data_IF_252398412819
#
_entry.id   IF_252398412819
#
_cell.length_a   1.000
_cell.length_b   1.000
_cell.length_c   1.000
_cell.angle_alpha   90.00
_cell.angle_beta   90.00
_cell.angle_gamma   90.00
#
_symmetry.space_group_name_H-M   'P 1'
#
loop_
_entity.id
_entity.type
_entity.pdbx_description
1 polymer ?
#
# COMPACT_ATOMS: atom_id res chain seq x y z
N UNK A 1 26.15 -0.19 -0.85
CA UNK A 1 25.39 0.79 0.04
C UNK A 1 23.95 0.33 0.55
N UNK A 2 24.02 0.22 1.80
CA UNK A 2 22.75 -0.23 2.11
C UNK A 2 21.64 0.88 2.18
N UNK A 3 20.38 1.10 1.48
CA UNK A 3 19.71 2.19 1.32
C UNK A 3 19.13 2.41 2.60
N UNK A 4 19.11 3.85 2.73
CA UNK A 4 18.59 4.65 4.17
C UNK A 4 16.78 4.52 4.52
N UNK A 5 16.13 3.39 3.56
CA UNK A 5 14.72 3.46 3.44
C UNK A 5 14.54 1.88 3.60
N UNK A 6 13.39 1.86 4.59
CA UNK A 6 12.69 0.23 4.38
C UNK A 6 11.56 0.01 4.31
N UNK A 7 10.84 -0.58 3.14
CA UNK A 7 9.36 -0.71 2.78
C UNK A 7 8.95 -1.14 3.97
N UNK A 8 7.56 -1.04 4.38
CA UNK A 8 6.99 -1.42 5.99
C UNK A 8 5.69 -1.95 5.64
N UNK A 9 4.79 -1.21 4.81
CA UNK A 9 3.32 -1.89 4.78
C UNK A 9 2.62 -1.29 3.65
N UNK A 10 1.61 -1.57 3.31
CA UNK A 10 0.46 -0.46 2.41
C UNK A 10 -0.72 -0.54 3.31
N UNK A 11 -1.50 0.61 3.85
CA UNK A 11 -2.74 0.51 4.09
C UNK A 11 -3.39 0.83 2.96
N UNK A 12 -5.13 -0.08 3.45
CA UNK A 12 -6.07 -0.29 2.63
C UNK A 12 -7.18 0.53 3.80
N UNK A 13 -7.95 1.64 2.45
CA UNK A 13 -9.06 1.89 3.52
C UNK A 13 -10.57 1.36 3.25
N UNK A 14 -11.29 0.82 3.86
CA UNK A 14 -12.11 -0.30 3.56
C UNK A 14 -13.25 0.06 4.88
N UNK A 15 -14.29 0.54 4.35
CA UNK A 15 -15.51 1.22 4.63
C UNK A 15 -17.03 0.53 3.98
N UNK A 16 -16.63 0.31 2.78
CA UNK A 16 -18.08 -0.73 1.94
C UNK A 16 -17.04 -1.31 1.21
N UNK A 17 -17.25 -2.76 1.62
CA UNK A 17 -16.36 -3.82 0.98
C UNK A 17 -16.41 -4.01 -0.79
N UNK A 18 -18.04 -4.07 -0.66
CA UNK A 18 -18.34 -3.43 -2.18
C UNK A 18 -17.73 -2.29 -2.93
N UNK A 19 -18.50 -1.53 -2.40
CA UNK A 19 -17.98 -0.25 -3.07
C UNK A 19 -16.37 0.07 -3.35
N UNK A 20 -15.52 -0.73 -1.99
CA UNK A 20 -14.49 -0.91 -2.62
C UNK A 20 -13.93 -1.46 -3.46
N UNK A 21 -14.60 -2.69 -3.48
CA UNK A 21 -14.28 -3.73 -4.68
C UNK A 21 -14.51 -3.08 -6.03
N UNK A 22 -15.84 -2.07 -6.53
CA UNK A 22 -15.51 -2.02 -7.92
C UNK A 22 -14.76 -0.24 -7.81
N UNK A 23 -14.58 0.24 -6.91
CA UNK A 23 -13.67 1.28 -6.95
C UNK A 23 -11.77 0.73 -7.08
N UNK A 24 -11.19 0.07 -6.52
CA UNK A 24 -9.66 -0.43 -6.90
C UNK A 24 -9.81 -1.74 -8.24
N UNK A 25 -11.21 -2.16 -8.40
CA UNK A 25 -10.93 -2.58 -9.80
C UNK A 25 -11.09 -1.89 -11.21
N UNK A 26 -12.25 -1.17 -11.16
CA UNK A 26 -12.93 -0.59 -12.12
C UNK A 26 -12.56 1.09 -12.41
N UNK A 27 -11.65 1.61 -11.07
CA UNK A 27 -11.44 2.97 -11.11
C UNK A 27 -9.98 3.22 -10.45
N UNK A 28 -9.62 2.57 -9.80
CA UNK A 28 -7.97 2.83 -9.37
C UNK A 28 -6.98 1.82 -10.56
N UNK A 29 -7.67 1.08 -10.93
CA UNK A 29 -7.46 -0.37 -11.83
C UNK A 29 -5.90 -1.26 -10.76
N UNK A 30 -6.19 -0.94 -9.69
CA UNK A 30 -4.82 -1.36 -8.83
C UNK A 30 -4.83 -3.03 -9.99
N UNK A 31 -3.62 -3.80 -9.84
CA UNK A 31 -3.22 -4.91 -10.55
C UNK A 31 -3.01 -5.96 -9.79
N UNK A 32 -2.26 -5.43 -8.37
CA UNK A 32 -1.94 -6.42 -7.63
C UNK A 32 -1.31 -6.51 -6.73
N UNK A 33 -1.23 -6.88 -5.39
CA UNK A 33 -0.28 -7.45 -4.36
C UNK A 33 -0.39 -8.43 -4.32
N UNK A 34 1.56 -8.73 -4.80
CA UNK A 34 2.31 -10.23 -5.49
C UNK A 34 2.65 -10.92 -4.11
N UNK A 35 2.58 -11.84 -3.96
CA UNK A 35 2.60 -13.21 -3.07
C UNK A 35 3.39 -13.89 -3.67
N UNK A 36 4.41 -14.26 -2.85
CA UNK A 36 5.42 -15.52 -3.43
C UNK A 36 5.57 -16.95 -2.45
N UNK A 37 4.36 -17.61 -2.36
CA UNK A 37 4.32 -19.31 -1.72
C UNK A 37 4.03 -20.45 -2.51
N UNK A 38 4.88 -21.35 -2.43
CA UNK A 38 4.36 -22.44 -3.09
C UNK A 38 3.51 -23.14 -2.39
N UNK A 39 3.44 -23.26 -1.68
CA UNK A 39 1.99 -23.65 -0.47
C UNK A 39 0.58 -22.94 -0.99
N UNK A 40 0.76 -21.71 -0.92
CA UNK A 40 -0.95 -21.05 -1.61
C UNK A 40 -0.96 -21.03 -2.50
N UNK A 41 -0.13 -21.49 -3.52
CA UNK A 41 0.04 -21.43 -4.86
C UNK A 41 -0.64 -22.95 -5.26
N UNK A 42 -0.01 -24.17 -4.39
CA UNK A 42 -0.79 -25.31 -4.59
C UNK A 42 -2.15 -24.90 -4.15
N UNK A 43 -2.37 -24.99 -3.43
CA UNK A 43 -3.58 -25.13 -2.22
C UNK A 43 -4.94 -24.24 -3.62
N UNK A 44 -4.26 -23.44 -3.79
CA UNK A 44 -5.44 -22.08 -5.02
C UNK A 44 -5.42 -23.05 -6.44
N UNK A 45 -4.00 -23.67 -6.64
CA UNK A 45 -4.34 -23.75 -7.97
C UNK A 45 -5.26 -25.45 -8.10
N UNK A 46 -5.57 -26.12 -6.75
CA UNK A 46 -6.23 -27.70 -6.40
C UNK A 46 -7.51 -26.60 -6.25
N UNK A 47 -7.99 -25.82 -5.60
CA UNK A 47 -9.38 -25.57 -5.42
C UNK A 47 -10.00 -24.55 -6.57
N UNK A 48 -8.68 -24.93 -7.92
CA UNK A 48 -9.43 -24.50 -9.08
C UNK A 48 -10.08 -22.76 -9.15
N UNK A 49 -10.33 -21.96 -7.89
CA UNK A 49 -10.90 -20.48 -7.81
C UNK A 49 -9.98 -19.51 -7.95
N UNK A 50 -8.58 -19.75 -8.35
CA UNK A 50 -7.50 -18.67 -9.14
C UNK A 50 -7.75 -18.80 -10.65
N UNK A 51 -7.14 -17.27 -11.21
CA UNK A 51 -7.02 -17.13 -13.10
C UNK A 51 -5.75 -17.63 -13.12
N UNK A 52 -5.34 -18.21 -13.55
CA UNK A 52 -3.75 -18.56 -14.04
C UNK A 52 -3.82 -17.02 -15.07
N UNK A 53 -2.48 -16.45 -14.66
CA UNK A 53 -1.96 -15.30 -15.29
C UNK A 53 -0.77 -15.62 -16.72
N UNK A 54 -0.77 -15.04 -17.57
CA UNK A 54 0.16 -14.82 -18.76
C UNK A 54 1.87 -14.94 -17.96
N UNK A 55 2.54 -14.69 -16.69
CA UNK A 55 3.12 -15.13 -15.94
C UNK A 55 3.09 -15.72 -15.49
N UNK A 56 2.52 -16.86 -15.03
CA UNK A 56 2.38 -18.39 -14.42
C UNK A 56 2.11 -18.01 -13.34
N UNK A 57 1.53 -17.16 -12.88
CA UNK A 57 1.04 -16.60 -11.66
C UNK A 57 -0.87 -16.72 -11.51
N UNK A 58 -1.07 -17.35 -10.52
CA UNK A 58 -2.48 -17.49 -10.17
C UNK A 58 -2.99 -15.71 -9.83
N UNK A 59 -3.98 -15.46 -10.10
CA UNK A 59 -5.02 -14.59 -9.58
C UNK A 59 -5.86 -14.56 -8.84
N UNK A 60 -6.02 -13.99 -7.50
CA UNK A 60 -7.46 -14.55 -6.77
C UNK A 60 -7.63 -12.81 -6.51
N UNK A 61 -8.91 -12.43 -6.03
CA UNK A 61 -9.86 -10.96 -5.69
C UNK A 61 -10.06 -11.62 -4.28
N UNK A 62 -9.66 -10.28 -3.36
CA UNK A 62 -10.36 -10.52 -1.88
C UNK A 62 -11.80 -10.22 -1.55
N UNK A 63 -12.57 -10.26 -0.67
CA UNK A 63 -13.68 -9.73 -1.07
C UNK A 63 -14.17 -8.63 -1.11
N UNK A 64 -12.84 -7.18 -1.58
CA UNK A 64 -13.08 -5.73 -1.49
C UNK A 64 -12.37 -5.58 -2.77
N UNK A 65 -12.02 -6.38 -3.75
CA UNK A 65 -11.35 -6.57 -5.19
C UNK A 65 -10.20 -6.26 -5.21
N UNK A 66 -9.55 -5.99 -4.24
CA UNK A 66 -8.03 -6.44 -4.34
C UNK A 66 -7.66 -7.49 -4.94
N UNK A 67 -6.84 -7.60 -6.09
CA UNK A 67 -6.23 -8.43 -6.62
C UNK A 67 -5.16 -8.90 -6.05
N UNK A 68 -4.93 -10.29 -6.00
CA UNK A 68 -3.17 -10.65 -5.18
C UNK A 68 -3.05 -11.65 -6.11
N UNK A 69 -1.90 -11.51 -6.51
CA UNK A 69 -1.18 -12.17 -7.64
C UNK A 69 -0.10 -13.59 -6.81
N UNK A 70 -0.50 -14.44 -6.90
CA UNK A 70 0.32 -15.94 -6.31
C UNK A 70 1.34 -16.48 -6.89
N UNK A 71 2.76 -16.05 -6.91
CA UNK A 71 3.76 -16.59 -7.44
C UNK A 71 4.18 -18.02 -6.54
N UNK A 72 5.02 -18.59 -6.96
CA UNK A 72 5.95 -19.88 -6.83
C UNK A 72 7.15 -19.15 -6.18
N UNK A 73 7.70 -19.91 -4.30
CA UNK A 73 8.37 -19.43 -3.54
C UNK A 73 8.30 -19.72 -2.70
N UNK A 74 9.35 -20.06 -1.96
CA UNK A 74 10.56 -21.08 -1.01
C UNK A 74 10.47 -20.69 0.31
N UNK A 75 10.18 -19.26 0.17
CA UNK A 75 10.13 -18.01 1.52
C UNK A 75 8.47 -18.04 2.05
N UNK A 76 7.98 -18.47 2.99
CA UNK A 76 6.97 -18.46 3.59
C UNK A 76 6.31 -17.09 3.26
N UNK A 77 5.22 -17.38 2.54
CA UNK A 77 4.30 -16.00 2.59
C UNK A 77 4.75 -14.35 2.10
N UNK A 78 5.90 -14.62 1.73
CA UNK A 78 6.46 -13.13 1.13
C UNK A 78 5.97 -12.23 0.14
N UNK A 79 5.34 -10.99 0.96
CA UNK A 79 4.88 -10.13 -0.09
C UNK A 79 6.11 -9.59 -0.73
N UNK A 80 6.00 -9.60 -2.16
CA UNK A 80 7.17 -9.29 -2.96
C UNK A 80 7.12 -7.82 -3.53
N UNK A 81 5.94 -7.73 -3.97
CA UNK A 81 5.59 -6.38 -4.61
C UNK A 81 4.23 -5.22 -4.43
N UNK A 82 4.09 -4.39 -4.54
CA UNK A 82 2.81 -3.67 -4.82
C UNK A 82 3.24 -2.97 -5.70
N UNK A 83 2.00 -3.15 -7.19
CA UNK A 83 1.45 -2.37 -8.05
C UNK A 83 0.68 -1.42 -7.92
N UNK A 84 0.69 -0.20 -8.72
CA UNK A 84 -0.18 0.67 -8.86
C UNK A 84 0.36 1.49 -10.04
N UNK A 85 -1.00 1.76 -10.84
CA UNK A 85 -1.27 2.80 -11.95
C UNK A 85 -1.04 4.05 -11.98
N UNK A 86 -0.25 4.61 -13.12
CA UNK A 86 0.29 6.27 -12.93
C UNK A 86 0.52 6.51 -14.47
N UNK A 87 -0.36 7.87 -14.18
CA UNK A 87 -1.16 8.51 -15.44
C UNK A 87 0.49 9.22 -16.51
N UNK A 88 1.47 8.94 -16.02
CA UNK A 88 2.73 9.53 -16.49
C UNK A 88 4.19 8.84 -15.92
N UNK A 89 4.76 7.81 -16.27
CA UNK A 89 5.74 7.21 -16.32
C UNK A 89 6.81 7.83 -15.80
N UNK A 90 7.46 8.89 -16.61
CA UNK A 90 8.41 10.39 -16.69
C UNK A 90 8.06 10.63 -15.39
N UNK A 91 7.35 11.17 -14.72
CA UNK A 91 7.29 12.18 -14.05
C UNK A 91 6.95 11.18 -12.65
N UNK A 92 6.79 9.98 -12.75
CA UNK A 92 6.77 9.09 -11.74
C UNK A 92 8.12 8.81 -11.25
N UNK A 93 8.90 8.45 -12.07
CA UNK A 93 9.94 8.20 -12.40
C UNK A 93 10.63 9.28 -11.69
N UNK A 94 10.81 10.53 -11.96
CA UNK A 94 11.02 12.19 -11.84
C UNK A 94 10.94 12.26 -10.29
N UNK A 95 9.84 12.03 -9.56
CA UNK A 95 9.87 11.46 -8.17
C UNK A 95 10.13 10.99 -7.31
N UNK A 96 9.92 9.53 -7.73
CA UNK A 96 10.17 8.28 -6.71
C UNK A 96 11.95 8.37 -6.98
N UNK A 97 12.34 8.02 -8.09
CA UNK A 97 14.18 8.11 -8.06
C UNK A 97 14.56 8.81 -8.13
N UNK A 98 14.52 10.01 -8.79
CA UNK A 98 15.13 11.44 -8.66
C UNK A 98 15.27 12.11 -7.57
N UNK A 99 13.82 12.42 -6.98
CA UNK A 99 13.77 13.02 -5.98
C UNK A 99 13.90 12.22 -4.57
N UNK A 100 13.06 11.54 -4.67
CA UNK A 100 12.92 10.30 -3.07
C UNK A 100 14.32 9.32 -3.06
N UNK A 101 15.05 9.18 -4.19
CA UNK A 101 16.21 8.59 -3.79
C UNK A 101 15.67 7.06 -3.77
N UNK A 102 15.07 6.75 -4.55
CA UNK A 102 14.31 5.24 -4.98
C UNK A 102 15.23 4.63 -6.03
N UNK A 103 16.09 3.39 -5.77
CA UNK A 103 16.81 2.63 -6.97
C UNK A 103 15.55 2.13 -7.72
N UNK A 104 15.97 2.27 -8.95
CA UNK A 104 15.36 0.96 -10.38
C UNK A 104 16.12 0.42 -10.15
N UNK A 105 15.45 -1.19 -9.99
CA UNK A 105 15.61 -2.49 -10.57
C UNK A 105 14.93 -3.13 -11.49
N UNK A 106 14.31 -2.08 -12.56
CA UNK A 106 13.56 -2.62 -13.58
C UNK A 106 13.04 -1.50 -14.33
N UNK A 107 13.09 -1.18 -15.54
CA UNK A 107 12.62 0.09 -16.23
C UNK A 107 12.23 -0.93 -17.61
N UNK A 108 11.02 -0.43 -18.34
CA UNK A 108 10.72 -0.92 -19.42
C UNK A 108 9.77 0.66 -20.11
N UNK A 109 8.92 0.48 -21.42
CA UNK A 109 8.12 1.54 -21.86
C UNK A 109 7.07 1.67 -20.80
N UNK A 110 6.56 0.07 -20.29
CA UNK A 110 5.44 0.17 -19.62
C UNK A 110 5.17 -0.04 -18.17
N UNK A 111 6.10 0.07 -17.36
CA UNK A 111 6.48 0.20 -16.56
C UNK A 111 7.71 0.09 -15.38
N UNK A 112 7.92 0.79 -14.34
CA UNK A 112 9.34 0.64 -13.83
C UNK A 112 9.12 -0.30 -12.20
N UNK A 113 9.69 -0.78 -12.18
CA UNK A 113 10.19 -1.28 -10.94
C UNK A 113 11.28 -0.44 -9.92
N UNK A 114 11.15 -0.16 -8.64
CA UNK A 114 11.72 0.29 -7.66
C UNK A 114 11.91 -0.31 -6.55
N UNK A 115 12.99 0.26 -5.64
CA UNK A 115 13.08 -0.91 -4.63
C UNK A 115 14.30 0.14 -3.50
N UNK A 116 14.24 0.33 -2.23
CA UNK A 116 15.23 0.42 -1.22
C UNK A 116 16.08 -0.56 -1.09
N UNK A 117 15.71 -1.85 -1.03
CA UNK A 117 16.89 -2.87 -0.89
C UNK A 117 15.96 -4.38 -1.71
N UNK A 118 17.54 -5.01 -2.06
CA UNK A 118 17.37 -6.16 -3.22
C UNK A 118 16.05 -7.40 -2.18
N UNK A 119 15.66 -7.16 -1.17
CA UNK A 119 15.41 -8.29 -0.37
C UNK A 119 13.90 -7.37 0.30
N UNK A 120 13.66 -6.25 -0.02
CA UNK A 120 12.77 -5.27 0.60
C UNK A 120 11.33 -5.85 -0.67
N UNK A 121 9.66 -5.63 0.00
CA UNK A 121 9.32 -5.86 -1.06
C UNK A 121 9.17 -4.27 -2.33
N UNK A 122 8.99 -4.72 -3.37
CA UNK A 122 9.06 -4.08 -4.80
C UNK A 122 7.73 -2.74 -4.94
N UNK A 123 8.19 -2.00 -5.19
CA UNK A 123 7.56 -0.75 -5.64
C UNK A 123 7.22 -0.87 -7.14
N UNK A 124 6.51 -0.70 -8.02
CA UNK A 124 5.98 -1.29 -9.50
C UNK A 124 4.86 -0.33 -10.15
N UNK A 125 5.24 0.71 -10.88
CA UNK A 125 4.54 1.72 -11.32
C UNK A 125 4.03 1.20 -12.61
N UNK A 126 2.82 1.26 -13.23
CA UNK A 126 2.79 0.43 -14.34
C UNK A 126 2.14 1.94 -15.10
N UNK A 127 2.57 2.40 -16.51
CA UNK A 127 1.49 3.42 -17.39
C UNK A 127 0.97 3.32 -17.77
N UNK A 128 -0.36 4.04 -17.45
CA UNK A 128 -2.38 4.06 -17.44
C UNK A 128 -1.93 3.77 -19.35
N UNK A 129 -2.71 2.92 -19.72
CA UNK A 129 -2.74 2.82 -21.09
C UNK A 129 -4.20 3.57 -21.60
N UNK A 130 -3.84 3.94 -23.24
CA UNK A 130 -5.00 4.86 -23.56
C UNK A 130 -5.47 6.39 -22.53
N UNK A 131 -6.74 7.04 -23.31
CA UNK A 131 -7.03 8.39 -22.42
C UNK A 131 -7.60 8.25 -21.02
N UNK A 132 -7.31 6.98 -20.58
CA UNK A 132 -7.93 6.48 -19.06
C UNK A 132 -7.23 7.78 -17.96
N UNK A 133 -7.89 8.08 -16.58
CA UNK A 133 -7.24 8.94 -16.06
C UNK A 133 -7.38 8.27 -15.12
N UNK A 134 -6.37 8.66 -13.99
CA UNK A 134 -6.59 8.00 -12.13
C UNK A 134 -7.55 8.83 -11.61
N UNK A 135 -8.30 8.31 -11.14
CA UNK A 135 -9.67 8.69 -10.13
C UNK A 135 -9.16 7.68 -8.59
N UNK A 136 -8.99 8.42 -7.77
CA UNK A 136 -8.13 8.03 -6.72
C UNK A 136 -9.94 7.79 -5.46
N UNK A 137 -10.87 8.30 -5.48
CA UNK A 137 -11.72 7.68 -4.99
C UNK A 137 -11.66 8.40 -3.04
N UNK A 138 -12.54 7.42 -2.41
CA UNK A 138 -12.57 7.66 -0.97
C UNK A 138 -11.70 6.69 -0.71
N UNK A 139 -11.14 5.08 -1.48
CA UNK A 139 -10.64 4.54 -0.95
C UNK A 139 -8.97 4.61 -1.36
N UNK A 140 -8.68 5.42 -1.47
CA UNK A 140 -7.33 5.67 -1.32
C UNK A 140 -6.28 5.03 -0.60
N UNK A 141 -5.31 4.50 -0.85
CA UNK A 141 -4.00 3.72 -0.05
C UNK A 141 -3.20 4.52 0.24
N UNK A 142 -2.68 4.34 1.03
CA UNK A 142 -0.95 5.04 1.25
C UNK A 142 0.10 3.95 2.04
N UNK A 143 1.30 4.09 1.35
CA UNK A 143 2.83 3.15 0.68
C UNK A 143 3.49 4.24 2.62
N UNK A 144 4.06 3.25 3.45
CA UNK A 144 5.00 3.67 4.53
C UNK A 144 6.09 2.93 4.16
N UNK A 145 7.15 3.89 4.83
CA UNK A 145 9.03 3.88 4.90
C UNK A 145 9.59 4.12 6.16
N UNK A 146 10.29 3.33 6.49
CA UNK A 146 10.82 3.42 7.80
C UNK A 146 12.10 4.38 6.99
N UNK A 147 12.25 5.34 7.88
CA UNK A 147 13.31 6.53 7.56
C UNK A 147 14.36 6.93 8.73
N UNK A 148 15.15 7.35 8.62
CA UNK A 148 16.45 7.82 9.65
C UNK A 148 15.45 8.90 10.44
N UNK A 149 15.48 8.84 11.78
CA UNK A 149 14.19 9.77 12.35
C UNK A 149 14.91 11.47 12.15
N UNK A 150 16.39 11.09 12.11
CA UNK A 150 17.21 12.66 12.61
C UNK A 150 16.94 13.39 10.89
N UNK A 151 16.41 12.69 9.84
CA UNK A 151 16.61 12.87 8.52
C UNK A 151 15.22 13.41 8.20
N UNK A 152 14.31 12.78 8.75
CA UNK A 152 12.67 13.79 8.53
C UNK A 152 12.59 14.78 7.74
N UNK A 153 13.34 15.62 8.62
CA UNK A 153 12.84 16.89 8.70
C UNK A 153 13.33 17.02 7.28
N UNK A 154 14.86 16.77 6.59
CA UNK A 154 15.38 16.91 5.73
C UNK A 154 14.97 16.65 4.46
N UNK A 155 14.23 15.24 4.58
CA UNK A 155 13.23 14.88 3.16
C UNK A 155 12.43 15.90 2.97
N UNK A 156 11.39 16.28 4.52
CA UNK A 156 10.30 17.29 3.93
C UNK A 156 11.16 18.11 3.25
N UNK A 157 12.29 19.35 3.54
CA UNK A 157 12.61 20.35 3.42
C UNK A 157 13.03 19.82 1.46
N UNK A 158 13.57 18.92 1.37
CA UNK A 158 14.16 18.19 -0.01
C UNK A 158 12.73 18.51 -1.17
N UNK A 159 11.59 17.83 -0.07
CA UNK A 159 10.39 17.67 -1.35
C UNK A 159 9.94 18.92 -1.49
N UNK A 160 9.71 19.50 -0.13
CA UNK A 160 9.29 21.15 -0.35
C UNK A 160 10.13 22.28 -1.44
N UNK A 161 11.06 22.18 -1.55
CA UNK A 161 11.74 22.71 -2.47
C UNK A 161 11.88 22.73 -3.82
N UNK A 162 11.70 21.37 -4.17
CA UNK A 162 11.15 20.90 -5.32
C UNK A 162 9.90 21.05 -5.87
N UNK A 163 9.23 21.67 -4.73
CA UNK A 163 7.70 22.25 -5.15
C UNK A 163 6.83 20.52 -4.83
N UNK A 164 7.39 19.69 -4.68
CA UNK A 164 6.19 18.65 -4.26
C UNK A 164 5.45 18.71 -2.82
N UNK A 165 4.19 17.44 -3.22
CA UNK A 165 3.13 17.99 -2.29
C UNK A 165 3.54 17.45 -0.75
N UNK A 166 3.23 17.93 0.45
CA UNK A 166 3.10 17.65 1.70
C UNK A 166 1.76 17.70 2.17
N UNK A 167 1.36 16.64 2.46
CA UNK A 167 -0.43 16.59 3.35
C UNK A 167 0.15 16.67 4.50
N UNK A 168 1.29 16.09 5.29
CA UNK A 168 1.36 16.25 6.83
C UNK A 168 2.99 16.99 7.05
N UNK A 169 3.37 17.82 7.65
CA UNK A 169 4.48 18.28 7.58
C UNK A 169 4.81 17.48 9.30
N UNK A 170 6.18 17.20 9.23
CA UNK A 170 7.13 16.41 10.29
C UNK A 170 6.21 16.75 11.81
N UNK A 171 5.62 15.53 11.90
CA UNK A 171 4.52 15.21 13.14
C UNK A 171 4.80 14.54 14.16
N UNK A 172 4.79 14.28 15.49
CA UNK A 172 4.87 13.45 16.12
C UNK A 172 3.38 12.65 16.71
N UNK A 173 3.70 11.16 16.18
CA UNK A 173 2.06 10.97 16.04
C UNK A 173 2.09 10.00 18.03
N UNK A 174 1.42 10.32 18.85
CA UNK A 174 1.09 9.71 20.05
C UNK A 174 0.55 8.33 19.71
N UNK A 175 1.03 7.22 21.08
CA UNK A 175 0.05 6.09 20.50
C UNK A 175 -0.22 5.48 21.86
N UNK A 176 -1.13 5.46 22.27
CA UNK A 176 -1.51 5.34 23.76
C UNK A 176 -1.29 3.77 24.44
N UNK A 177 0.11 3.46 25.14
CA UNK A 177 0.64 2.81 25.75
C UNK A 177 1.78 2.29 24.77
N UNK A 178 1.89 2.79 23.68
CA UNK A 178 3.35 2.18 23.00
C UNK A 178 3.86 3.73 22.32
N UNK A 179 5.44 3.77 21.81
CA UNK A 179 6.10 4.09 21.74
C UNK A 179 5.56 5.38 20.64
N UNK A 180 5.95 6.86 20.96
CA UNK A 180 5.77 7.95 19.58
C UNK A 180 6.91 7.77 18.41
N UNK A 181 5.72 7.98 17.54
CA UNK A 181 6.32 7.93 16.39
C UNK A 181 6.27 9.60 15.48
N UNK A 182 7.88 9.63 14.76
CA UNK A 182 7.93 10.74 14.08
C UNK A 182 7.15 10.21 12.35
N UNK A 183 6.63 11.49 12.07
CA UNK A 183 6.51 10.82 10.51
C UNK A 183 6.02 12.32 9.33
N UNK A 184 6.73 12.26 8.39
CA UNK A 184 6.04 13.29 7.70
C UNK A 184 5.23 12.73 5.89
N UNK A 185 4.28 13.06 6.16
CA UNK A 185 3.35 12.36 4.96
C UNK A 185 3.30 12.99 3.76
N UNK A 186 3.46 12.63 2.16
CA UNK A 186 3.20 13.51 1.31
C UNK A 186 3.50 12.75 0.31
N UNK A 187 2.63 13.41 -0.48
CA UNK A 187 1.82 13.19 -2.00
C UNK A 187 2.78 13.11 -3.24
N UNK A 188 2.54 11.72 -4.14
CA UNK A 188 3.36 11.28 -5.08
C UNK A 188 2.83 12.55 -6.60
N UNK A 189 3.31 12.93 -7.50
CA UNK A 189 2.43 13.53 -8.70
C UNK A 189 1.15 13.05 -8.76
N UNK A 190 0.89 11.75 -8.50
CA UNK A 190 -0.47 11.02 -9.11
C UNK A 190 -1.50 11.11 -7.75
N UNK A 191 -0.95 12.10 -6.54
CA UNK A 191 -1.75 11.76 -5.54
C UNK A 191 -1.66 10.51 -4.50
N UNK A 192 -0.24 10.04 -4.33
CA UNK A 192 -0.28 8.90 -3.76
C UNK A 192 0.46 9.44 -2.55
N UNK A 193 -0.53 8.65 -1.29
CA UNK A 193 -0.10 9.03 -0.04
C UNK A 193 0.71 8.19 0.35
N UNK A 194 2.06 8.79 0.86
CA UNK A 194 3.60 8.45 1.37
C UNK A 194 3.68 8.33 2.77
N UNK A 195 4.02 7.91 3.46
CA UNK A 195 4.28 7.92 5.03
C UNK A 195 5.78 7.54 5.19
N UNK A 196 6.60 8.41 5.06
CA UNK A 196 7.90 8.31 5.81
C UNK A 196 7.61 8.40 7.86
N UNK A 197 8.35 7.38 8.45
CA UNK A 197 8.33 6.92 9.49
C UNK A 197 9.68 6.95 10.04
N UNK A 198 9.90 7.32 11.43
CA UNK A 198 11.07 7.29 11.93
C UNK A 198 11.67 5.92 12.53
N UNK A 199 13.10 5.59 12.12
CA UNK A 199 12.66 3.86 12.18
C UNK A 199 12.43 2.84 13.59
N UNK A 200 13.76 4.32 14.16
CA UNK A 200 13.71 3.39 15.54
C UNK A 200 12.39 3.64 16.59
N UNK A 201 11.37 4.71 16.31
CA UNK A 201 10.21 4.73 17.23
C UNK A 201 9.57 3.83 16.69
N UNK A 202 9.21 3.38 15.14
CA UNK A 202 8.56 1.87 14.19
C UNK A 202 8.92 0.90 14.85
N UNK A 203 10.28 0.94 15.15
CA UNK A 203 10.40 -0.63 15.19
C UNK A 203 10.42 -0.93 17.15
N UNK A 204 9.93 0.06 18.01
CA UNK A 204 9.05 -0.35 19.26
C UNK A 204 7.95 0.39 19.35
N UNK A 205 7.30 0.57 18.09
CA UNK A 205 6.16 0.66 18.07
C UNK A 205 5.29 -0.63 17.64
N UNK A 206 5.93 -0.95 16.17
CA UNK A 206 5.54 -2.41 15.76
C UNK A 206 6.23 -3.88 15.94
N UNK A 207 6.42 -4.13 17.97
CA UNK A 207 6.71 -5.02 18.36
C UNK A 207 5.53 -5.81 18.18
N UNK A 208 6.18 -7.62 18.04
CA UNK A 208 5.21 -8.31 17.56
C UNK A 208 4.14 -8.73 19.29
N UNK A 209 2.98 -8.49 19.14
CA UNK A 209 2.22 -8.85 20.22
C UNK A 209 1.22 -10.37 20.32
N UNK A 210 1.77 -10.61 21.28
CA UNK A 210 1.02 -11.74 21.39
C UNK A 210 -0.73 -12.30 21.73
N UNK A 211 -0.91 -11.43 21.96
CA UNK A 211 -2.15 -11.03 22.25
C UNK A 211 -3.05 -10.45 21.26
N UNK A 212 -2.18 -9.98 19.89
CA UNK A 212 -3.09 -9.24 18.51
C UNK A 212 -3.80 -10.38 18.18
N UNK A 213 -3.92 -11.82 17.99
CA UNK A 213 -5.03 -12.56 17.39
C UNK A 213 -6.64 -12.62 18.33
N UNK A 214 -6.06 -12.48 19.31
CA UNK A 214 -7.48 -12.34 21.01
C UNK A 214 -8.01 -11.12 20.39
N UNK A 215 -7.06 -9.93 20.49
CA UNK A 215 -8.06 -8.54 20.39
C UNK A 215 -8.62 -8.69 19.32
N UNK A 216 -7.79 -8.64 18.08
CA UNK A 216 -8.52 -8.77 16.97
C UNK A 216 -10.05 -9.65 17.10
N UNK A 217 -9.86 -10.73 17.12
CA UNK A 217 -11.12 -11.60 17.80
C UNK A 217 -12.50 -11.11 18.20
N UNK A 218 -11.83 -10.72 19.49
CA UNK A 218 -12.96 -9.66 20.07
C UNK A 218 -13.36 -8.19 19.31
N UNK A 219 -12.64 -7.31 18.76
CA UNK A 219 -12.76 -6.40 17.86
C UNK A 219 -13.89 -6.67 17.01
N UNK A 220 -13.70 -7.86 16.09
CA UNK A 220 -14.70 -8.39 15.37
C UNK A 220 -15.60 -9.24 15.80
N UNK A 221 -16.19 -9.12 17.22
CA UNK A 221 -17.13 -10.25 17.90
C UNK A 221 -17.96 -8.55 18.67
N UNK A 222 -17.36 -7.83 18.24
CA UNK A 222 -18.02 -6.49 19.23
C UNK A 222 -18.21 -5.74 18.28
N UNK A 223 -17.99 -5.78 16.46
CA UNK A 223 -18.58 -5.10 15.43
C UNK A 223 -19.71 -5.11 14.91
N UNK A 224 -20.30 -3.46 15.47
CA UNK A 224 -21.69 -3.20 15.56
C UNK A 224 -21.82 -2.56 13.81
N UNK A 225 -20.90 -2.28 13.16
CA UNK A 225 -20.61 -1.90 11.76
C UNK A 225 -22.07 -2.57 11.04
N UNK A 226 -22.94 -3.37 10.78
CA UNK A 226 -23.97 -3.81 10.40
C UNK A 226 -24.51 -2.87 10.75
N UNK A 227 -25.01 -2.81 12.08
CA UNK A 227 -26.35 -1.87 12.84
C UNK A 227 -25.92 -0.72 12.39
N UNK A 228 -24.83 0.01 12.04
CA UNK A 228 -24.88 1.32 11.09
C UNK A 228 -25.17 2.05 10.19
N UNK A 229 -24.62 0.85 9.08
CA UNK A 229 -24.73 0.39 7.75
C UNK A 229 -26.66 0.41 7.48
N UNK A 230 -27.27 -0.60 8.11
CA UNK A 230 -28.81 -0.59 8.43
C UNK A 230 -29.28 0.87 8.75
N UNK A 231 -28.74 1.73 9.47
CA UNK A 231 -29.14 3.17 9.37
C UNK A 231 -29.04 3.91 8.18
N UNK A 232 -28.18 3.40 6.96
CA UNK A 232 -27.91 4.23 6.26
C UNK A 232 -28.61 3.20 4.55
N UNK A 233 -29.64 3.66 4.27
CA UNK A 233 -30.13 3.66 3.07
C UNK A 233 -29.41 4.35 1.81
N UNK A 234 -28.80 3.96 0.96
CA UNK A 234 -28.31 4.93 -0.12
C UNK A 234 -27.37 6.06 0.36
N UNK A 235 -26.75 5.67 1.30
CA UNK A 235 -25.99 7.08 1.70
C UNK A 235 -26.59 7.69 2.58
N UNK A 236 -27.51 7.85 2.79
CA UNK A 236 -28.68 9.07 3.87
C UNK A 236 -29.28 7.73 4.79
N UNK A 237 -29.15 8.88 6.13
CA UNK A 237 -29.49 8.45 7.29
C UNK A 237 -31.05 8.23 7.11
N UNK A 238 -32.06 7.25 7.40
CA UNK A 238 -32.90 6.44 7.87
C UNK A 238 -33.76 7.85 8.66
N UNK A 239 -34.20 8.05 7.96
CA UNK A 239 -35.21 9.27 8.47
C UNK A 239 -36.16 8.89 10.23
N UNK A 240 -36.01 9.32 11.48
CA UNK A 240 -36.75 8.89 12.31
C UNK A 240 -38.48 9.02 11.94
#
# INVERSE_FOLDING_TARGET
>A
MTSISRALHYVFKIGDRKASYEFYTKILYMKAILIDSDQIYDELDKAGNARKTDCGRLAITDPDGHCFKIGRGSAQHKISCVAVNVADLSKSIDYWHNLLDMPIAEKTDKHVILSYGAEQCKWKLCQLGGDKKIDRGTAFGRIAFAYPGEKLLELQNKVKAAGGKIINELVTLETPGKADVQVVILADPNDHEICFVGEAGFKDLSRVDSQADAAMQKAIADDDSNEWFSQFKNGKKAAE
#
